data_IF_691137175819
#
_entry.id   IF_691137175819
#
_cell.length_a   1.000
_cell.length_b   1.000
_cell.length_c   1.000
_cell.angle_alpha   90.00
_cell.angle_beta   90.00
_cell.angle_gamma   90.00
#
_symmetry.space_group_name_H-M   'P 1'
#
loop_
_entity.id
_entity.type
_entity.pdbx_description
1 polymer ?
#
# COMPACT_ATOMS: atom_id res chain seq x y z
N UNK A 1 -7.50 23.40 -45.84
CA UNK A 1 -8.40 24.19 -45.18
C UNK A 1 -9.69 23.33 -44.86
N UNK A 2 -10.13 23.26 -44.15
CA UNK A 2 -11.39 23.26 -42.95
C UNK A 2 -12.20 21.91 -43.32
N UNK A 3 -11.59 21.21 -42.09
CA UNK A 3 -12.07 21.35 -40.60
C UNK A 3 -13.31 21.37 -40.41
N UNK A 4 -14.40 21.26 -41.06
CA UNK A 4 -16.19 21.15 -40.73
C UNK A 4 -17.03 19.36 -40.46
N UNK A 5 -16.32 18.52 -40.07
CA UNK A 5 -17.12 17.55 -39.87
C UNK A 5 -17.27 16.62 -38.31
N UNK A 6 -16.69 17.52 -37.78
CA UNK A 6 -16.73 17.17 -36.16
C UNK A 6 -18.24 17.97 -35.68
N UNK A 7 -19.60 17.44 -35.67
CA UNK A 7 -20.57 17.66 -34.82
C UNK A 7 -21.63 17.34 -34.68
N UNK A 8 -22.15 15.53 -35.20
CA UNK A 8 -22.85 15.03 -35.69
C UNK A 8 -23.03 13.17 -34.92
N UNK A 9 -22.08 13.08 -33.67
CA UNK A 9 -22.05 11.85 -33.00
C UNK A 9 -22.72 11.78 -31.58
N UNK A 10 -22.97 13.20 -31.20
CA UNK A 10 -22.85 12.88 -29.48
C UNK A 10 -24.95 12.57 -29.47
N UNK A 11 -25.80 11.37 -29.21
CA UNK A 11 -26.65 11.12 -28.93
C UNK A 11 -27.20 9.62 -29.14
N UNK A 12 -27.72 8.95 -27.88
CA UNK A 12 -27.50 7.20 -27.97
C UNK A 12 -26.68 6.61 -27.06
N UNK A 13 -26.17 6.93 -25.82
CA UNK A 13 -26.43 5.88 -24.83
C UNK A 13 -27.06 6.64 -24.02
N UNK A 14 -28.38 6.57 -23.58
CA UNK A 14 -28.34 5.02 -23.31
C UNK A 14 -29.07 4.57 -21.97
N UNK A 15 -30.36 4.96 -21.43
CA UNK A 15 -30.78 5.20 -20.56
C UNK A 15 -30.57 3.74 -19.85
N UNK A 16 -30.03 3.83 -18.65
CA UNK A 16 -30.32 3.03 -17.31
C UNK A 16 -30.68 3.08 -16.34
N UNK A 17 -32.35 3.52 -15.96
CA UNK A 17 -32.75 3.66 -14.92
C UNK A 17 -32.96 2.23 -13.94
N UNK A 18 -31.80 1.58 -13.75
CA UNK A 18 -32.50 0.61 -12.64
C UNK A 18 -32.84 1.61 -11.24
N UNK A 19 -34.03 1.25 -11.02
CA UNK A 19 -34.53 1.35 -9.84
C UNK A 19 -34.10 0.46 -8.70
N UNK A 20 -34.11 1.29 -7.01
CA UNK A 20 -33.38 0.72 -6.28
C UNK A 20 -32.94 -0.61 -6.28
N UNK A 21 -31.59 -0.80 -6.24
CA UNK A 21 -30.51 -1.43 -5.95
C UNK A 21 -30.60 -1.29 -4.51
N UNK A 22 -30.71 -1.37 -2.83
CA UNK A 22 -30.03 -0.92 -2.14
C UNK A 22 -28.93 -1.93 -1.53
N UNK A 23 -27.62 -1.14 -2.32
CA UNK A 23 -26.58 -1.81 -1.72
C UNK A 23 -26.15 -1.27 -0.21
N UNK A 24 -26.15 -2.53 0.63
CA UNK A 24 -25.50 -2.40 1.45
C UNK A 24 -24.30 -2.23 1.55
N UNK A 25 -23.13 -1.25 1.04
CA UNK A 25 -21.58 -1.61 1.15
C UNK A 25 -21.84 -1.57 2.20
N UNK A 26 -21.23 -2.90 3.08
CA UNK A 26 -19.92 -3.07 3.80
C UNK A 26 -18.39 -2.49 3.89
N UNK A 27 -18.69 -1.35 4.12
CA UNK A 27 -17.27 -0.69 4.17
C UNK A 27 -16.15 -1.49 4.43
N UNK A 28 -15.14 -0.97 3.06
CA UNK A 28 -13.59 -1.44 3.17
C UNK A 28 -13.24 0.04 4.17
N UNK A 29 -13.04 -0.40 5.73
CA UNK A 29 -12.10 0.51 6.45
C UNK A 29 -11.00 0.62 5.37
N UNK A 30 -10.85 2.14 4.86
CA UNK A 30 -9.86 2.62 4.61
C UNK A 30 -9.08 3.29 6.02
N UNK A 31 -7.54 2.89 6.17
CA UNK A 31 -7.23 4.21 6.99
C UNK A 31 -5.84 4.13 5.79
N UNK A 32 -6.16 5.18 5.01
CA UNK A 32 -4.93 5.65 4.14
C UNK A 32 -4.71 7.07 4.89
N UNK A 33 -3.71 7.16 5.67
CA UNK A 33 -3.06 8.75 5.83
C UNK A 33 -1.82 8.51 4.93
N UNK A 34 -2.22 9.19 3.41
CA UNK A 34 -0.52 9.03 2.86
C UNK A 34 -0.43 10.48 3.06
N UNK A 35 0.49 10.89 4.21
CA UNK A 35 1.28 12.04 3.87
C UNK A 35 2.40 11.82 2.98
N UNK A 36 2.70 13.08 1.70
CA UNK A 36 4.05 12.68 1.19
C UNK A 36 5.50 12.79 1.95
N UNK A 37 5.63 11.67 1.94
CA UNK A 37 7.16 11.97 1.29
C UNK A 37 8.05 11.04 1.00
N UNK A 38 8.74 10.93 0.16
CA UNK A 38 8.85 9.40 -1.26
C UNK A 38 10.05 8.85 -0.59
N UNK A 39 10.09 7.90 0.17
CA UNK A 39 10.69 6.64 0.52
C UNK A 39 10.38 5.23 0.37
N UNK A 40 10.64 4.76 -0.91
CA UNK A 40 11.30 3.61 -0.99
C UNK A 40 10.34 2.46 -0.04
N UNK A 41 8.68 2.23 -1.12
CA UNK A 41 8.24 1.21 -0.32
C UNK A 41 8.28 0.01 -1.05
N UNK A 42 8.64 -0.97 -0.29
CA UNK A 42 8.91 -2.29 -0.84
C UNK A 42 7.49 -2.99 -1.47
N UNK A 43 7.87 -3.83 -2.36
CA UNK A 43 6.83 -4.84 -2.62
C UNK A 43 5.61 -5.47 -1.67
N UNK A 44 6.01 -5.43 -0.59
CA UNK A 44 5.46 -5.90 0.73
C UNK A 44 4.49 -4.86 1.65
N UNK A 45 4.50 -3.04 1.06
CA UNK A 45 3.46 -2.49 1.94
C UNK A 45 4.12 -1.56 3.06
N UNK A 46 5.63 -2.42 3.24
CA UNK A 46 6.46 -1.99 4.37
C UNK A 46 6.66 -0.35 4.51
N UNK A 47 7.28 0.06 5.32
CA UNK A 47 7.63 1.75 5.40
C UNK A 47 8.92 1.92 6.56
N UNK A 48 9.67 2.52 6.45
CA UNK A 48 10.56 3.01 7.05
C UNK A 48 9.95 3.96 8.30
N UNK A 49 9.08 4.42 8.17
CA UNK A 49 8.16 5.32 9.10
C UNK A 49 7.39 4.55 9.77
N UNK A 50 6.49 3.40 9.07
CA UNK A 50 6.15 2.63 10.25
C UNK A 50 6.45 1.41 10.70
N UNK A 51 7.52 0.69 10.16
CA UNK A 51 8.52 -0.42 10.76
C UNK A 51 8.32 -0.57 12.09
N UNK A 52 8.04 -1.90 12.66
CA UNK A 52 8.95 -1.62 14.21
C UNK A 52 9.83 -1.39 14.18
N UNK A 53 10.55 -0.88 16.18
CA UNK A 53 11.17 -0.58 16.04
C UNK A 53 12.00 -1.43 17.17
N UNK A 54 11.42 -2.47 17.61
CA UNK A 54 11.64 -3.38 18.56
C UNK A 54 10.91 -4.77 18.13
N UNK A 55 11.72 -5.99 18.08
CA UNK A 55 11.59 -7.41 17.59
C UNK A 55 10.39 -7.87 18.35
N UNK A 56 9.72 -7.14 19.83
CA UNK A 56 8.53 -8.00 20.21
C UNK A 56 7.46 -6.96 19.52
N UNK A 57 7.60 -6.34 18.63
CA UNK A 57 6.75 -5.27 18.24
C UNK A 57 6.99 -6.05 16.92
N UNK A 58 7.43 -6.36 16.05
CA UNK A 58 7.46 -6.86 14.58
C UNK A 58 6.07 -8.09 15.01
N UNK A 59 5.65 -8.05 13.29
CA UNK A 59 4.61 -9.63 13.43
C UNK A 59 5.56 -10.56 12.25
N UNK A 60 6.61 -10.25 11.74
CA UNK A 60 7.02 -11.12 10.17
C UNK A 60 8.46 -11.30 10.33
N UNK A 61 9.05 -12.20 9.86
CA UNK A 61 10.47 -12.07 9.57
C UNK A 61 10.47 -11.37 8.35
N UNK A 62 9.67 -11.50 7.01
CA UNK A 62 10.12 -10.26 6.36
C UNK A 62 9.70 -8.89 6.28
N UNK A 63 8.71 -8.36 7.42
CA UNK A 63 9.02 -7.27 8.14
C UNK A 63 10.50 -7.11 9.04
N UNK A 64 10.79 -7.90 9.63
CA UNK A 64 12.30 -7.49 10.26
C UNK A 64 13.32 -7.53 9.30
N UNK A 65 13.35 -8.27 8.39
CA UNK A 65 14.26 -7.61 7.35
C UNK A 65 14.23 -6.75 6.41
N UNK A 66 13.04 -6.51 5.65
CA UNK A 66 12.82 -5.10 5.46
C UNK A 66 13.40 -4.38 6.54
N UNK A 67 12.86 -4.05 7.96
CA UNK A 67 13.55 -2.73 8.25
C UNK A 67 14.89 -3.21 8.76
N UNK A 68 15.83 -3.96 8.62
CA UNK A 68 17.07 -4.58 8.53
C UNK A 68 17.56 -3.57 7.56
N UNK A 69 17.58 -4.37 6.04
CA UNK A 69 18.20 -3.73 4.97
C UNK A 69 17.91 -3.04 4.27
N UNK A 70 16.10 -2.20 4.55
CA UNK A 70 16.01 -1.01 4.00
C UNK A 70 15.97 0.16 4.61
N UNK A 71 15.73 0.04 5.64
CA UNK A 71 15.83 1.15 7.02
C UNK A 71 16.86 1.18 7.56
N UNK A 72 17.90 0.49 7.36
CA UNK A 72 18.94 0.46 8.34
C UNK A 72 18.76 0.22 10.18
N UNK A 73 18.10 -0.38 10.24
CA UNK A 73 17.86 -0.78 11.74
C UNK A 73 18.79 -2.16 12.27
N UNK A 74 20.07 -1.88 12.26
CA UNK A 74 20.58 -2.42 12.69
C UNK A 74 20.53 -3.31 14.12
N UNK A 75 20.60 -2.64 15.11
CA UNK A 75 19.92 -2.85 16.45
C UNK A 75 18.74 -4.02 16.34
N UNK A 76 18.11 -3.94 15.73
CA UNK A 76 17.18 -6.00 15.47
C UNK A 76 18.08 -7.12 14.68
N UNK A 77 19.03 -6.83 14.30
CA UNK A 77 20.46 -7.74 14.29
C UNK A 77 21.52 -7.65 15.02
N UNK A 78 21.18 -8.33 17.03
CA UNK A 78 22.20 -7.75 17.52
C UNK A 78 23.52 -8.45 17.84
N UNK A 79 23.82 -9.53 17.10
CA UNK A 79 24.67 -10.41 16.78
C UNK A 79 25.34 -10.60 15.59
N UNK A 80 24.86 -9.58 14.48
CA UNK A 80 25.83 -9.02 12.93
C UNK A 80 25.96 -10.24 12.47
N UNK A 81 24.87 -11.26 12.23
CA UNK A 81 24.60 -12.38 11.31
C UNK A 81 24.13 -12.41 10.13
N UNK A 82 23.25 -11.21 10.01
CA UNK A 82 22.39 -11.26 9.41
C UNK A 82 21.23 -11.14 9.32
N UNK A 83 20.22 -11.85 10.30
CA UNK A 83 19.20 -12.45 10.43
C UNK A 83 18.82 -11.63 12.13
N UNK A 84 17.99 -10.58 11.19
CA UNK A 84 17.19 -9.79 12.19
C UNK A 84 15.94 -10.55 13.23
N UNK A 85 15.80 -10.07 14.56
CA UNK A 85 14.89 -10.65 15.36
C UNK A 85 14.58 -11.91 15.21
N UNK A 86 15.58 -12.18 15.98
CA UNK A 86 15.87 -14.39 15.83
C UNK A 86 14.39 -15.06 16.20
N UNK A 87 13.39 -14.14 16.78
CA UNK A 87 12.07 -14.24 17.69
C UNK A 87 10.92 -14.53 16.98
N UNK A 88 11.30 -14.25 15.25
CA UNK A 88 10.26 -14.47 14.22
C UNK A 88 11.32 -14.93 13.26
N UNK A 89 12.66 -14.56 13.43
CA UNK A 89 13.18 -15.22 11.93
C UNK A 89 13.61 -16.91 11.89
N UNK A 90 13.72 -17.66 13.44
CA UNK A 90 14.46 -18.36 13.61
C UNK A 90 13.36 -19.47 14.46
#
# INVERSE_FOLDING_TARGET
>A
MKQKTILLSALLFGVSAFAAHAVEQSNPKQHSEQTADNKKQSKQGFSCSTVASYCKDMGSCEEAEFALEQCGRSRLDRDKDGIPCENVCG
#
